data_IF_218448038610
#
_entry.id   IF_218448038610
#
_cell.length_a   1.000
_cell.length_b   1.000
_cell.length_c   1.000
_cell.angle_alpha   90.00
_cell.angle_beta   90.00
_cell.angle_gamma   90.00
#
_symmetry.space_group_name_H-M   'P 1'
#
loop_
_entity.id
_entity.type
_entity.pdbx_description
1 polymer ?
#
# COMPACT_ATOMS: atom_id res chain seq x y z
N UNK A 1 -16.57 -12.72 -20.67
CA UNK A 1 -15.55 -12.27 -21.00
C UNK A 1 -15.94 -10.65 -20.08
N UNK A 2 -14.89 -10.52 -19.30
CA UNK A 2 -15.31 -8.63 -18.71
C UNK A 2 -14.44 -7.91 -20.13
N UNK A 3 -15.44 -6.81 -19.84
CA UNK A 3 -15.01 -6.02 -20.56
C UNK A 3 -15.06 -4.61 -20.16
N UNK A 4 -14.77 -3.51 -20.49
CA UNK A 4 -14.04 -2.07 -20.00
C UNK A 4 -15.51 -1.50 -19.25
N UNK A 5 -16.68 -1.88 -19.56
CA UNK A 5 -17.65 -1.84 -18.34
C UNK A 5 -17.61 -2.31 -17.55
N UNK A 6 -17.41 -3.61 -17.42
CA UNK A 6 -17.49 -4.20 -15.78
C UNK A 6 -16.11 -3.78 -14.98
N UNK A 7 -15.12 -3.21 -15.71
CA UNK A 7 -14.17 -2.72 -14.90
C UNK A 7 -14.41 -1.53 -14.50
N UNK A 8 -15.57 -1.00 -15.16
CA UNK A 8 -15.25 0.43 -14.67
C UNK A 8 -16.40 0.67 -13.35
N UNK A 9 -17.19 0.12 -13.43
CA UNK A 9 -18.16 -0.90 -12.86
C UNK A 9 -17.50 -1.33 -11.11
N UNK A 10 -16.64 -1.95 -11.44
CA UNK A 10 -15.77 -2.55 -9.97
C UNK A 10 -15.19 -1.15 -9.35
N UNK A 11 -14.39 -0.71 -10.26
CA UNK A 11 -13.47 0.58 -9.83
C UNK A 11 -14.80 1.78 -9.44
N UNK A 12 -15.98 2.17 -9.97
CA UNK A 12 -16.72 2.95 -8.81
C UNK A 12 -17.10 2.57 -7.72
N UNK A 13 -17.22 1.12 -7.42
CA UNK A 13 -17.78 0.38 -6.48
C UNK A 13 -16.36 1.00 -4.91
N UNK A 14 -14.76 1.18 -5.74
CA UNK A 14 -14.40 0.63 -5.13
C UNK A 14 -14.29 1.78 -3.83
N UNK A 15 -13.72 1.90 -2.26
CA UNK A 15 -13.74 2.57 -1.19
C UNK A 15 -12.25 2.70 -0.49
N UNK A 16 -12.10 3.89 -0.23
CA UNK A 16 -10.84 3.85 0.81
C UNK A 16 -11.31 3.82 2.33
N UNK A 17 -10.27 3.83 3.42
CA UNK A 17 -10.81 4.39 4.89
C UNK A 17 -10.64 5.84 4.80
N UNK A 18 -12.17 5.80 5.57
CA UNK A 18 -12.92 7.28 5.79
C UNK A 18 -11.37 7.86 6.54
N UNK A 19 -10.55 7.92 7.08
CA UNK A 19 -9.47 8.04 7.77
C UNK A 19 -7.99 8.49 6.78
N UNK A 20 -8.55 8.02 6.01
CA UNK A 20 -7.15 8.15 5.24
C UNK A 20 -6.35 9.06 4.66
N UNK A 21 -7.20 10.12 4.24
CA UNK A 21 -7.16 11.53 3.83
C UNK A 21 -6.60 12.34 5.00
N UNK A 22 -7.42 12.25 6.38
CA UNK A 22 -6.69 12.75 7.64
C UNK A 22 -4.96 12.59 8.23
N UNK A 23 -4.93 11.19 7.56
CA UNK A 23 -3.70 10.73 7.71
C UNK A 23 -2.84 11.18 6.86
N UNK A 24 -2.80 11.60 5.68
CA UNK A 24 -2.25 12.24 4.25
C UNK A 24 -1.74 13.79 4.72
N UNK A 25 -2.62 14.26 5.63
CA UNK A 25 -2.68 16.27 6.03
C UNK A 25 -2.01 16.46 7.11
N UNK A 26 -1.96 14.78 7.95
CA UNK A 26 -1.32 14.56 9.12
C UNK A 26 0.17 14.56 9.04
N UNK A 27 0.31 13.55 8.02
CA UNK A 27 1.92 13.23 6.94
C UNK A 27 2.29 14.24 6.81
N UNK A 28 1.37 15.02 5.86
CA UNK A 28 2.11 16.19 5.51
C UNK A 28 2.67 17.49 5.88
N UNK A 29 1.70 17.97 7.19
CA UNK A 29 2.41 18.55 8.18
C UNK A 29 3.94 18.55 8.95
N UNK A 30 3.73 17.42 9.14
CA UNK A 30 4.79 16.44 10.01
C UNK A 30 6.30 16.25 8.68
N UNK A 31 6.21 16.54 7.47
CA UNK A 31 7.00 16.22 6.85
C UNK A 31 7.22 14.70 6.75
N UNK A 32 6.49 13.52 7.25
CA UNK A 32 6.85 12.29 6.71
C UNK A 32 6.45 12.17 4.93
N UNK A 33 7.43 11.15 4.45
CA UNK A 33 6.83 10.92 2.85
C UNK A 33 5.55 9.68 2.87
N UNK A 34 5.01 10.08 2.50
CA UNK A 34 3.75 8.82 2.23
C UNK A 34 4.34 8.06 0.94
N UNK A 35 4.02 6.59 0.59
CA UNK A 35 4.03 5.98 -0.75
C UNK A 35 3.06 4.57 -0.49
N UNK A 36 2.50 4.72 -1.64
CA UNK A 36 1.54 3.45 -1.99
C UNK A 36 1.68 2.80 -2.69
N UNK A 37 2.16 1.80 -1.90
CA UNK A 37 3.05 -0.14 -2.74
C UNK A 37 1.69 -1.01 -2.70
N UNK A 38 1.47 -1.74 -3.90
CA UNK A 38 0.38 -2.66 -4.17
C UNK A 38 1.00 -2.90 -4.89
N UNK A 39 0.55 -4.49 -4.90
CA UNK A 39 0.46 -5.96 -5.86
C UNK A 39 -0.40 -5.97 -6.65
N UNK A 40 -1.70 -4.86 -6.83
CA UNK A 40 -2.74 -4.73 -7.31
C UNK A 40 -2.21 -4.09 -8.93
N UNK A 41 -3.25 -3.24 -9.47
CA UNK A 41 -3.54 -2.86 -10.51
C UNK A 41 -3.39 -0.98 -10.88
N UNK A 42 -2.57 -0.13 -11.16
CA UNK A 42 -2.90 0.75 -11.37
C UNK A 42 -4.06 1.84 -11.70
N UNK A 43 -4.86 0.58 -12.65
CA UNK A 43 -6.54 1.84 -12.96
C UNK A 43 -6.92 1.78 -11.67
N UNK A 44 -6.66 0.63 -10.48
CA UNK A 44 -7.82 0.94 -9.25
C UNK A 44 -7.31 2.09 -8.51
N UNK A 45 -5.96 2.11 -8.28
CA UNK A 45 -5.31 3.04 -7.52
C UNK A 45 -5.80 4.53 -7.84
N UNK A 46 -5.30 4.48 -9.48
CA UNK A 46 -5.73 5.75 -10.22
C UNK A 46 -6.95 5.99 -9.91
N UNK A 47 -8.03 5.35 -9.96
CA UNK A 47 -10.02 5.41 -9.94
C UNK A 47 -9.98 5.70 -8.72
N UNK A 48 -9.55 5.43 -7.72
CA UNK A 48 -9.54 5.47 -6.34
C UNK A 48 -8.91 6.82 -6.00
N UNK A 49 -7.80 6.99 -6.01
CA UNK A 49 -7.29 8.32 -6.52
C UNK A 49 -8.03 9.74 -6.59
N UNK A 50 -8.17 9.44 -7.59
CA UNK A 50 -9.11 10.53 -8.78
C UNK A 50 -10.47 10.73 -7.95
N UNK A 51 -11.55 9.52 -7.29
CA UNK A 51 -12.72 9.83 -6.96
C UNK A 51 -12.83 10.80 -5.54
N UNK A 52 -11.26 10.54 -4.96
CA UNK A 52 -11.63 10.80 -3.37
C UNK A 52 -10.52 12.23 -3.34
N UNK A 53 -9.78 12.61 -4.86
CA UNK A 53 -9.11 13.48 -4.35
C UNK A 53 -7.50 13.19 -4.15
N UNK A 54 -7.11 12.25 -3.89
CA UNK A 54 -5.64 12.13 -3.48
C UNK A 54 -4.67 12.36 -4.29
N UNK A 55 -3.92 12.82 -3.90
CA UNK A 55 -2.48 12.42 -4.79
C UNK A 55 -0.95 12.38 -3.75
N UNK A 56 -0.93 10.97 -3.99
CA UNK A 56 0.19 10.36 -3.34
C UNK A 56 1.05 9.49 -4.29
N UNK A 57 2.49 9.46 -4.21
CA UNK A 57 3.10 8.73 -5.08
C UNK A 57 2.83 6.97 -5.23
N UNK A 58 2.50 6.45 -5.54
CA UNK A 58 2.74 4.79 -5.82
C UNK A 58 3.40 3.78 -6.82
N UNK A 59 3.21 2.76 -6.63
CA UNK A 59 3.56 1.77 -7.29
C UNK A 59 2.93 0.55 -7.52
N UNK A 60 2.91 0.27 -8.48
CA UNK A 60 1.39 -0.98 -8.59
C UNK A 60 2.05 -1.75 -9.74
N UNK A 61 1.70 -3.12 -10.24
CA UNK A 61 1.59 -3.30 -11.80
C UNK A 61 0.52 -2.45 -12.63
N UNK A 62 0.69 -2.54 -13.50
CA UNK A 62 0.59 -1.83 -14.86
C UNK A 62 -0.74 -2.85 -15.72
N UNK A 63 -1.94 -2.52 -15.76
CA UNK A 63 -3.18 -2.97 -16.76
C UNK A 63 -3.04 -1.84 -18.03
N UNK A 64 -2.95 -2.74 -19.18
CA UNK A 64 -3.29 -2.11 -20.19
C UNK A 64 -3.91 -2.81 -21.26
N UNK A 65 -5.22 -1.82 -22.13
CA UNK A 65 -6.04 -2.27 -22.89
C UNK A 65 -5.89 -1.98 -23.92
N UNK A 66 -5.72 -3.00 -24.76
CA UNK A 66 -5.46 -2.68 -25.96
C UNK A 66 -6.40 -3.14 -27.43
N UNK A 67 -7.58 -3.74 -26.54
CA UNK A 67 -8.74 -4.56 -26.94
C UNK A 67 -8.87 -5.85 -26.55
N UNK A 68 -7.59 -6.33 -25.56
CA UNK A 68 -7.25 -6.91 -24.66
C UNK A 68 -6.65 -6.70 -22.98
N UNK A 69 -7.25 -7.15 -22.05
CA UNK A 69 -6.32 -7.11 -20.78
C UNK A 69 -4.62 -7.47 -21.16
N UNK A 70 -3.47 -6.65 -20.95
CA UNK A 70 -2.16 -6.78 -20.76
C UNK A 70 -2.05 -6.75 -19.43
N UNK A 71 -1.09 -7.49 -18.34
CA UNK A 71 -0.61 -7.28 -17.16
C UNK A 71 0.75 -6.36 -17.37
N UNK A 72 1.98 -6.00 -16.86
CA UNK A 72 3.41 -5.64 -16.99
C UNK A 72 3.60 -5.31 -15.72
N UNK A 73 4.55 -5.98 -14.96
CA UNK A 73 5.00 -6.10 -13.93
C UNK A 73 5.97 -5.30 -13.61
N UNK A 74 6.68 -3.59 -13.51
CA UNK A 74 7.33 -3.32 -13.65
C UNK A 74 8.10 -2.88 -12.26
N UNK A 75 7.34 -3.31 -11.41
CA UNK A 75 8.44 -3.37 -9.85
C UNK A 75 8.43 -4.77 -9.53
N UNK A 76 8.52 -5.68 -10.19
CA UNK A 76 8.93 -7.19 -10.05
C UNK A 76 10.29 -7.26 -9.96
N UNK A 77 10.92 -7.92 -8.62
CA UNK A 77 12.29 -8.62 -8.09
C UNK A 77 13.17 -9.69 -9.22
N UNK A 78 13.30 -9.68 -10.26
CA UNK A 78 13.64 -11.06 -10.63
C UNK A 78 14.30 -12.01 -9.63
N UNK A 79 15.10 -11.74 -8.58
CA UNK A 79 15.83 -12.28 -8.16
C UNK A 79 14.81 -13.34 -6.99
N UNK A 80 13.53 -12.57 -6.91
CA UNK A 80 12.40 -13.28 -6.05
C UNK A 80 10.97 -13.98 -6.79
N UNK A 81 10.99 -13.20 -7.66
CA UNK A 81 10.58 -13.50 -8.66
C UNK A 81 8.66 -13.97 -8.06
N UNK A 82 8.09 -13.85 -7.05
CA UNK A 82 7.43 -13.77 -6.06
C UNK A 82 5.61 -13.24 -6.59
N UNK A 83 6.50 -11.77 -5.98
CA UNK A 83 5.23 -10.55 -6.15
C UNK A 83 5.25 -9.78 -7.85
N UNK A 84 4.48 -9.50 -8.30
CA UNK A 84 4.76 -8.40 -9.43
C UNK A 84 4.95 -7.39 -8.86
N UNK A 85 4.79 -6.86 -7.95
CA UNK A 85 5.37 -5.38 -7.03
C UNK A 85 6.13 -6.21 -6.06
N UNK A 86 7.81 -5.86 -6.13
CA UNK A 86 8.02 -6.15 -4.65
C UNK A 86 8.33 -4.93 -3.76
N UNK A 87 7.57 -5.29 -3.00
CA UNK A 87 6.87 -3.98 -2.07
C UNK A 87 8.48 -4.43 -0.89
N UNK A 88 9.28 -4.99 -0.84
CA UNK A 88 10.63 -4.77 -0.27
C UNK A 88 11.70 -4.37 -0.50
N UNK A 89 11.53 -4.44 -1.97
CA UNK A 89 12.69 -3.84 -2.71
C UNK A 89 12.57 -2.15 -2.88
N UNK A 90 11.06 -1.73 -3.08
CA UNK A 90 10.76 -0.04 -2.82
C UNK A 90 11.00 0.33 -1.89
N UNK A 91 10.55 -0.22 -0.63
CA UNK A 91 10.64 0.14 0.72
C UNK A 91 11.82 0.31 1.05
N UNK A 92 13.14 -0.26 0.71
CA UNK A 92 14.54 0.10 0.68
C UNK A 92 14.87 0.98 -0.22
N UNK A 93 14.63 1.01 -1.11
CA UNK A 93 15.49 1.91 -2.18
C UNK A 93 14.41 3.66 -1.67
N UNK A 94 13.13 3.56 -1.45
CA UNK A 94 12.55 5.10 -1.09
C UNK A 94 12.66 5.47 0.62
N UNK A 95 13.08 4.69 1.44
CA UNK A 95 13.20 5.12 2.70
C UNK A 95 14.63 6.06 2.94
N UNK A 96 15.53 6.10 2.17
CA UNK A 96 16.46 6.97 2.24
C UNK A 96 17.50 6.60 3.51
N UNK A 97 18.51 7.46 4.07
CA UNK A 97 19.25 7.35 5.19
C UNK A 97 18.74 8.16 6.11
N UNK A 98 18.70 7.23 7.86
CA UNK A 98 18.60 7.57 8.76
C UNK A 98 17.25 7.89 9.00
N UNK A 99 16.36 7.20 8.03
CA UNK A 99 14.42 7.37 8.06
C UNK A 99 14.18 6.28 8.83
N UNK A 100 13.36 6.56 9.45
CA UNK A 100 12.30 5.31 10.20
C UNK A 100 11.06 5.31 9.42
N UNK A 101 10.98 3.78 8.90
CA UNK A 101 10.14 3.20 8.61
C UNK A 101 8.59 2.59 9.16
N UNK A 102 7.80 3.20 8.81
CA UNK A 102 6.57 2.68 9.18
C UNK A 102 5.71 2.01 8.06
N UNK A 103 5.36 0.78 8.04
CA UNK A 103 4.84 0.24 7.19
C UNK A 103 3.47 -0.29 7.59
N UNK A 104 2.39 0.22 6.71
CA UNK A 104 0.68 -0.21 6.79
C UNK A 104 0.49 -1.41 5.96
N UNK A 105 -0.07 -2.07 6.26
CA UNK A 105 -0.95 -3.17 5.71
C UNK A 105 -1.69 -4.25 5.76
N UNK A 106 -2.04 -5.01 5.04
CA UNK A 106 -3.67 -6.18 5.40
C UNK A 106 -3.22 -7.80 4.86
N UNK A 107 -2.42 -7.74 3.77
CA UNK A 107 -2.25 -8.93 2.65
C UNK A 107 -1.13 -9.76 2.81
N UNK A 108 -1.32 -10.59 2.34
CA UNK A 108 0.41 -11.44 1.89
C UNK A 108 1.37 -11.05 0.98
N UNK A 109 1.28 -10.56 0.51
CA UNK A 109 2.33 -9.34 -0.18
C UNK A 109 2.60 -8.38 0.25
N UNK A 110 2.15 -8.26 2.14
CA UNK A 110 2.99 -6.96 2.97
C UNK A 110 4.18 -8.20 4.09
N UNK A 111 4.12 -9.47 3.76
CA UNK A 111 4.84 -10.17 4.81
C UNK A 111 6.31 -9.80 4.79
N UNK A 112 6.81 -9.95 3.67
CA UNK A 112 8.18 -9.89 3.57
C UNK A 112 8.73 -8.03 3.69
N UNK A 113 8.08 -7.16 3.62
CA UNK A 113 8.29 -5.89 4.02
C UNK A 113 8.19 -5.54 5.28
N UNK A 114 7.27 -5.83 5.97
CA UNK A 114 6.88 -5.96 7.54
C UNK A 114 7.86 -6.91 8.64
N UNK A 115 8.64 -7.70 8.11
CA UNK A 115 10.09 -8.68 8.62
C UNK A 115 11.16 -6.92 8.74
N UNK A 116 10.91 -6.33 7.72
CA UNK A 116 12.35 -5.16 7.81
C UNK A 116 11.57 -3.81 8.09
N UNK A 117 10.43 -3.50 8.56
CA UNK A 117 9.77 -1.96 8.74
C UNK A 117 10.46 -1.97 10.19
N UNK A 118 10.40 -0.61 10.40
CA UNK A 118 11.02 -0.43 12.11
C UNK A 118 9.58 -0.09 12.97
N UNK A 119 8.59 0.00 12.13
CA UNK A 119 7.52 0.18 12.77
C UNK A 119 6.57 -0.80 11.95
N UNK A 120 4.94 -1.78 12.34
CA UNK A 120 4.12 -2.03 11.68
C UNK A 120 2.76 -2.10 11.78
N UNK A 121 2.39 -1.37 11.46
CA UNK A 121 1.18 -1.47 11.59
C UNK A 121 -0.17 -2.71 10.79
N UNK A 122 -0.56 -3.67 11.55
CA UNK A 122 -1.42 -4.63 10.32
C UNK A 122 -2.38 -5.02 11.20
N UNK A 123 -3.40 -5.54 9.70
CA UNK A 123 -4.51 -6.29 9.89
C UNK A 123 -4.83 -7.29 8.85
N UNK A 124 -5.68 -8.29 9.61
CA UNK A 124 -6.22 -9.48 8.54
C UNK A 124 -4.88 -10.06 8.61
N UNK A 125 -4.83 -10.45 7.40
CA UNK A 125 -3.52 -11.83 6.88
C UNK A 125 -2.08 -11.24 7.57
N UNK A 126 -1.65 -10.17 7.39
CA UNK A 126 -0.44 -9.73 7.53
C UNK A 126 -0.32 -9.59 8.74
N UNK A 127 -1.53 -9.66 9.62
CA UNK A 127 -1.63 -9.28 11.32
C UNK A 127 -1.04 -10.90 12.08
N UNK A 128 -2.09 -11.66 11.17
CA UNK A 128 -2.27 -13.45 11.40
C UNK A 128 -0.40 -13.88 10.98
N UNK A 129 0.08 -13.17 9.97
CA UNK A 129 1.89 -13.64 10.22
C UNK A 129 2.36 -13.53 10.97
N UNK A 130 2.16 -11.85 10.82
CA UNK A 130 3.26 -11.47 12.36
C UNK A 130 2.82 -11.79 13.23
N UNK A 131 2.33 -12.03 14.42
CA UNK A 131 1.68 -13.15 14.93
C UNK A 131 2.46 -14.32 15.42
N UNK A 132 2.27 -15.10 14.13
CA UNK A 132 2.43 -16.42 13.99
C UNK A 132 4.01 -16.84 13.51
N UNK A 133 4.84 -15.20 13.31
CA UNK A 133 6.33 -15.47 13.01
C UNK A 133 7.03 -14.53 13.96
N UNK A 134 6.48 -13.92 15.13
CA UNK A 134 7.59 -13.42 15.94
C UNK A 134 7.86 -12.01 15.42
N UNK A 135 7.00 -11.65 14.33
CA UNK A 135 6.83 -9.98 13.97
C UNK A 135 6.35 -9.22 14.82
N UNK A 136 7.04 -8.29 14.86
CA UNK A 136 6.10 -7.05 16.12
C UNK A 136 5.17 -6.53 15.35
N UNK A 137 3.95 -6.36 15.45
CA UNK A 137 2.81 -5.58 14.85
C UNK A 137 1.83 -4.99 15.73
N UNK A 138 1.97 -4.10 15.52
CA UNK A 138 0.35 -3.03 15.40
C UNK A 138 -0.89 -3.45 15.04
N UNK A 139 -1.92 -3.77 15.79
CA UNK A 139 -2.73 -3.96 15.20
C UNK A 139 -3.74 -2.92 14.81
N UNK A 140 -4.62 -2.47 13.83
CA UNK A 140 -5.13 -1.65 13.40
C UNK A 140 -6.70 -2.13 12.93
N UNK A 141 -7.77 -1.33 13.25
CA UNK A 141 -9.06 -1.29 12.24
C UNK A 141 -9.22 -0.69 11.29
N UNK A 142 -8.59 0.67 11.38
CA UNK A 142 -8.93 2.10 10.55
C UNK A 142 -7.54 2.63 11.01
N UNK A 143 -7.51 3.68 9.87
CA UNK A 143 -6.24 4.81 10.23
C UNK A 143 -6.25 5.46 11.06
N UNK A 144 -7.57 5.78 11.80
CA UNK A 144 -7.46 6.69 13.49
C UNK A 144 -6.84 6.55 14.18
N UNK A 145 -6.58 5.01 14.49
CA UNK A 145 -5.26 4.41 15.35
C UNK A 145 -3.96 4.95 14.72
N UNK A 146 -3.71 4.86 13.77
CA UNK A 146 -2.47 5.51 13.21
C UNK A 146 -1.85 6.82 12.96
N UNK A 147 -3.28 7.96 12.95
CA UNK A 147 -3.40 9.05 13.07
C UNK A 147 -3.17 9.27 14.84
N UNK A 148 -3.77 8.50 15.77
CA UNK A 148 -3.42 8.70 17.17
C UNK A 148 -1.93 8.50 17.37
N UNK A 149 -1.33 6.93 17.02
CA UNK A 149 -0.22 7.08 17.14
C UNK A 149 0.96 7.93 16.50
N UNK A 150 0.98 8.51 15.69
CA UNK A 150 1.96 9.71 15.07
C UNK A 150 1.62 10.60 15.74
N UNK A 151 0.45 11.17 15.97
CA UNK A 151 0.43 12.28 16.69
C UNK A 151 1.08 12.42 18.24
N UNK A 152 1.27 10.78 18.90
CA UNK A 152 1.98 10.83 20.25
C UNK A 152 3.54 10.85 19.96
N UNK A 153 3.91 11.16 18.83
CA UNK A 153 5.69 10.90 18.87
C UNK A 153 5.86 12.78 18.70
N UNK A 154 6.69 12.49 19.14
CA UNK A 154 7.43 14.29 19.13
C UNK A 154 8.51 14.42 18.36
#
# INVERSE_FOLDING_TARGET
>A
QADLSDLKRLLDTMEIDEYFKEFLGLCRERGHRVYVLSDGYDLCIEAVFEKYHINVPYYANRMIYDGSFKIECPGTNPACGICGTCKTRLMEELKGEGNTVVYIGDGYSDTCPATRADVVFAKKDLYRFCRDNGVSARYFTDFKEIIIYLKSLQ
#
